data_IF_819408601304
#
_entry.id   IF_819408601304
#
_cell.length_a   1.000
_cell.length_b   1.000
_cell.length_c   1.000
_cell.angle_alpha   90.00
_cell.angle_beta   90.00
_cell.angle_gamma   90.00
#
_symmetry.space_group_name_H-M   'P 1'
#
loop_
_entity.id
_entity.type
_entity.pdbx_description
1 polymer ?
#
# COMPACT_ATOMS: atom_id res chain seq x y z
N UNK A 1 -19.22 13.85 16.61
CA UNK A 1 -19.53 12.53 17.64
C UNK A 1 -19.93 11.77 16.25
N UNK A 2 -19.33 10.21 16.37
CA UNK A 2 -19.46 9.58 14.95
C UNK A 2 -20.07 8.69 15.82
N UNK A 3 -21.50 8.29 15.90
CA UNK A 3 -22.23 7.32 16.13
C UNK A 3 -21.97 5.97 15.07
N UNK A 4 -21.03 5.50 15.52
CA UNK A 4 -21.08 4.20 14.76
C UNK A 4 -22.06 3.44 15.05
N UNK A 5 -23.40 3.37 13.80
CA UNK A 5 -24.07 2.43 13.89
C UNK A 5 -24.34 0.86 14.58
N UNK A 6 -24.68 0.57 15.52
CA UNK A 6 -24.93 -0.53 16.32
C UNK A 6 -24.03 -1.31 15.73
N UNK A 7 -22.68 -1.70 16.72
CA UNK A 7 -21.48 -2.89 16.41
C UNK A 7 -22.59 -3.70 17.18
N UNK A 8 -22.81 -5.04 16.71
CA UNK A 8 -22.74 -6.50 17.01
C UNK A 8 -22.18 -6.67 18.37
N UNK A 9 -23.19 -6.90 18.87
CA UNK A 9 -22.21 -7.30 20.58
C UNK A 9 -21.40 -8.55 20.30
N UNK A 10 -21.19 -9.25 19.49
CA UNK A 10 -20.52 -10.39 19.15
C UNK A 10 -19.03 -9.47 18.66
N UNK A 11 -18.98 -9.02 17.60
CA UNK A 11 -17.95 -8.35 17.13
C UNK A 11 -17.59 -7.18 18.49
N UNK A 12 -17.89 -6.50 19.03
CA UNK A 12 -17.57 -6.06 19.90
C UNK A 12 -16.31 -6.67 21.13
N UNK A 13 -17.38 -7.71 21.49
CA UNK A 13 -16.43 -8.77 22.75
C UNK A 13 -15.12 -9.22 21.88
N UNK A 14 -15.25 -9.18 20.11
CA UNK A 14 -13.86 -10.12 19.30
C UNK A 14 -12.58 -8.48 20.12
N UNK A 15 -13.61 -7.41 19.56
CA UNK A 15 -12.42 -5.25 20.04
C UNK A 15 -12.08 -5.93 21.04
N UNK A 16 -12.60 -6.05 22.09
CA UNK A 16 -12.00 -6.02 23.59
C UNK A 16 -11.46 -6.96 23.92
N UNK A 17 -11.03 -8.86 23.36
CA UNK A 17 -10.18 -9.52 23.35
C UNK A 17 -9.00 -8.72 22.67
N UNK A 18 -8.94 -7.49 21.61
CA UNK A 18 -7.53 -6.91 21.10
C UNK A 18 -7.53 -6.15 21.89
N UNK A 19 -8.10 -5.26 23.19
CA UNK A 19 -7.46 -4.52 23.86
C UNK A 19 -6.60 -5.05 24.95
N UNK A 20 -7.30 -6.39 25.55
CA UNK A 20 -6.39 -7.17 26.24
C UNK A 20 -4.93 -7.46 26.17
N UNK A 21 -5.33 -7.68 24.42
CA UNK A 21 -3.88 -8.27 23.84
C UNK A 21 -3.25 -7.41 23.66
N UNK A 22 -3.19 -6.45 23.33
CA UNK A 22 -2.50 -5.41 23.02
C UNK A 22 -2.08 -4.08 24.33
N UNK A 23 -2.73 -4.58 25.40
CA UNK A 23 -2.41 -3.84 26.87
C UNK A 23 -2.79 -2.54 26.98
N UNK A 24 -2.14 -1.74 27.38
CA UNK A 24 -2.53 -0.40 28.07
C UNK A 24 -2.48 0.68 26.60
N UNK A 25 -2.12 0.32 25.73
CA UNK A 25 -1.95 1.02 24.07
C UNK A 25 -3.27 0.21 23.53
N UNK A 26 -4.16 -1.06 23.52
CA UNK A 26 -4.87 -1.23 23.05
C UNK A 26 -6.05 -0.50 22.54
N UNK A 27 -6.69 0.03 23.57
CA UNK A 27 -8.17 0.75 23.28
C UNK A 27 -7.71 1.94 22.46
N UNK A 28 -6.43 2.33 22.22
CA UNK A 28 -6.57 3.76 21.11
C UNK A 28 -5.68 2.28 19.81
N UNK A 29 -5.19 1.72 19.71
CA UNK A 29 -5.05 0.24 18.91
C UNK A 29 -5.87 0.20 17.78
N UNK A 30 -7.11 -0.11 18.41
CA UNK A 30 -8.43 -0.30 18.31
C UNK A 30 -9.62 0.09 17.82
N UNK A 31 -9.15 1.73 18.30
CA UNK A 31 -10.16 2.93 17.50
C UNK A 31 -9.48 3.43 16.07
N UNK A 32 -8.14 3.38 16.11
CA UNK A 32 -6.96 3.51 14.85
C UNK A 32 -7.59 2.79 14.46
N UNK A 33 -7.81 1.31 14.27
CA UNK A 33 -7.91 0.14 12.77
C UNK A 33 -9.71 0.31 12.98
N UNK A 34 -10.24 0.98 13.56
CA UNK A 34 -11.73 1.03 13.04
C UNK A 34 -11.83 2.41 12.48
N UNK A 35 -11.32 3.69 12.50
CA UNK A 35 -10.78 4.76 11.87
C UNK A 35 -10.64 4.51 10.38
N UNK A 36 -9.27 3.72 10.10
CA UNK A 36 -9.17 3.09 9.02
C UNK A 36 -9.93 2.19 8.02
N UNK A 37 -10.87 1.79 9.04
CA UNK A 37 -12.10 0.85 8.62
C UNK A 37 -13.20 1.62 7.70
N UNK A 38 -13.46 3.16 8.81
CA UNK A 38 -14.44 4.09 8.42
C UNK A 38 -13.63 5.06 7.05
N UNK A 39 -12.40 5.37 7.20
CA UNK A 39 -11.95 5.60 6.52
C UNK A 39 -12.19 5.04 4.67
N UNK A 40 -11.68 4.24 4.90
CA UNK A 40 -12.12 3.12 3.58
C UNK A 40 -13.32 2.87 3.06
N UNK A 41 -14.72 3.52 4.30
CA UNK A 41 -15.83 2.76 3.92
C UNK A 41 -16.38 1.30 4.08
N UNK A 42 -15.44 0.68 4.88
CA UNK A 42 -15.40 -1.10 5.04
C UNK A 42 -15.83 -1.10 6.78
N UNK A 43 -16.64 -1.01 7.22
CA UNK A 43 -17.19 -0.57 8.42
C UNK A 43 -17.48 -2.47 9.35
N UNK A 44 -16.42 -3.14 8.67
CA UNK A 44 -17.05 -4.92 9.04
C UNK A 44 -15.66 -4.87 9.87
N UNK A 45 -15.99 -6.16 11.16
CA UNK A 45 -15.18 -6.54 12.05
C UNK A 45 -14.11 -7.51 11.06
N UNK A 46 -14.11 -8.53 10.29
CA UNK A 46 -13.51 -8.92 9.20
C UNK A 46 -12.25 -7.94 8.80
N UNK A 47 -12.34 -7.07 8.23
CA UNK A 47 -11.30 -6.19 7.48
C UNK A 47 -10.43 -5.36 9.45
N UNK A 48 -11.39 -4.80 10.08
CA UNK A 48 -10.33 -4.27 11.24
C UNK A 48 -9.57 -5.54 11.71
N UNK A 49 -10.35 -6.55 11.78
CA UNK A 49 -9.93 -8.15 12.20
C UNK A 49 -8.43 -8.00 11.55
N UNK A 50 -8.33 -8.04 10.10
CA UNK A 50 -7.36 -8.13 9.20
C UNK A 50 -6.12 -7.05 9.65
N UNK A 51 -6.68 -5.75 9.87
CA UNK A 51 -5.90 -4.35 10.11
C UNK A 51 -5.20 -5.02 11.65
N UNK A 52 -6.05 -5.35 12.56
CA UNK A 52 -5.55 -5.68 14.29
C UNK A 52 -4.53 -6.76 13.58
N UNK A 53 -4.44 -7.89 13.25
CA UNK A 53 -3.94 -8.75 13.34
C UNK A 53 -2.84 -8.79 12.38
N UNK A 54 -2.33 -7.77 11.24
CA UNK A 54 -1.23 -7.72 10.72
C UNK A 54 -0.47 -6.45 11.49
N UNK A 55 -1.06 -5.67 12.29
CA UNK A 55 -0.25 -5.00 13.44
C UNK A 55 0.57 -5.60 14.79
N UNK A 56 -1.15 -6.94 15.42
CA UNK A 56 0.02 -7.71 16.38
C UNK A 56 0.75 -8.22 15.57
N UNK A 57 1.33 -9.41 14.33
CA UNK A 57 1.90 -10.23 13.57
C UNK A 57 3.41 -8.99 13.41
N UNK A 58 3.32 -8.00 13.27
CA UNK A 58 4.31 -6.69 13.11
C UNK A 58 4.69 -6.64 14.09
N UNK A 59 4.52 -6.69 15.56
CA UNK A 59 4.76 -6.17 17.23
C UNK A 59 4.90 -4.83 17.11
N UNK A 60 3.74 -4.69 16.25
CA UNK A 60 3.18 -3.00 16.74
C UNK A 60 2.78 -2.95 18.54
N UNK A 61 3.55 -2.29 19.56
CA UNK A 61 3.45 -1.93 20.27
C UNK A 61 2.39 -0.57 20.43
N UNK A 62 3.35 0.20 19.70
CA UNK A 62 2.74 1.70 20.35
C UNK A 62 2.07 2.08 18.60
N UNK A 63 1.48 3.14 19.00
CA UNK A 63 0.62 3.81 17.93
C UNK A 63 1.38 4.15 16.65
N UNK A 64 2.15 4.82 17.63
CA UNK A 64 3.60 5.99 16.47
C UNK A 64 3.95 4.86 15.39
N UNK A 65 4.23 3.63 15.91
CA UNK A 65 4.60 2.66 14.96
C UNK A 65 3.79 2.24 13.77
N UNK A 66 2.43 1.89 14.45
CA UNK A 66 1.25 2.20 13.12
C UNK A 66 1.10 3.55 12.25
N UNK A 67 0.97 4.24 13.01
CA UNK A 67 0.97 5.80 12.15
C UNK A 67 1.81 5.81 10.77
N UNK A 68 3.02 4.94 11.55
CA UNK A 68 4.27 5.27 9.76
C UNK A 68 3.67 4.33 8.83
N UNK A 69 3.45 2.90 9.35
CA UNK A 69 3.12 2.12 8.60
C UNK A 69 1.82 1.85 8.16
N UNK A 70 0.91 3.04 8.22
CA UNK A 70 -0.49 3.66 7.63
C UNK A 70 0.01 4.50 6.47
N UNK A 71 0.90 5.68 6.57
CA UNK A 71 1.51 6.29 5.69
C UNK A 71 1.83 5.47 4.60
N UNK A 72 2.69 4.77 5.34
CA UNK A 72 3.80 3.65 4.42
C UNK A 72 2.88 2.73 3.17
N UNK A 73 1.35 2.66 3.73
CA UNK A 73 0.43 2.06 2.95
C UNK A 73 -0.39 3.05 1.99
N UNK A 74 -0.72 4.29 2.14
CA UNK A 74 -1.24 4.77 1.65
C UNK A 74 -0.12 5.56 0.11
N UNK A 75 0.80 5.55 0.43
CA UNK A 75 2.29 6.43 -0.33
C UNK A 75 2.33 5.05 -1.55
N UNK A 76 2.11 3.58 -0.60
CA UNK A 76 1.90 2.65 -2.10
C UNK A 76 0.80 2.81 -2.76
N UNK A 77 -0.82 2.73 -2.25
CA UNK A 77 -1.34 2.92 -3.27
C UNK A 77 -1.56 3.82 -4.37
N UNK A 78 -0.54 5.04 -4.06
CA UNK A 78 -0.66 6.32 -4.70
C UNK A 78 0.22 5.87 -6.10
N UNK A 79 1.69 5.22 -5.68
CA UNK A 79 2.61 4.70 -6.72
C UNK A 79 2.24 3.02 -7.13
N UNK A 80 1.33 2.84 -7.55
CA UNK A 80 1.02 1.65 -7.94
C UNK A 80 0.64 1.61 -9.28
N UNK A 81 0.99 2.57 -10.16
CA UNK A 81 1.91 2.23 -11.16
C UNK A 81 2.34 1.28 -11.64
N UNK A 82 1.93 -0.37 -11.70
CA UNK A 82 2.34 -1.13 -11.56
C UNK A 82 3.36 -0.76 -13.10
N UNK A 83 4.52 -0.89 -13.01
CA UNK A 83 5.29 -1.34 -13.94
C UNK A 83 4.76 -2.84 -13.96
N UNK A 84 4.07 -3.23 -15.37
CA UNK A 84 4.09 -4.78 -15.71
C UNK A 84 5.46 -4.79 -16.16
N UNK A 85 6.26 -5.27 -15.45
CA UNK A 85 7.65 -6.07 -15.85
C UNK A 85 7.70 -7.43 -15.47
N UNK A 86 6.25 -8.07 -16.70
CA UNK A 86 6.43 -9.34 -17.01
C UNK A 86 8.23 -9.40 -17.39
N UNK A 87 8.58 -10.24 -16.09
CA UNK A 87 10.01 -10.49 -16.00
C UNK A 87 9.99 -11.77 -16.52
N UNK A 88 9.50 -12.51 -17.61
CA UNK A 88 9.80 -13.28 -18.91
C UNK A 88 11.55 -13.18 -18.92
N UNK A 89 11.99 -14.57 -18.89
CA UNK A 89 13.24 -15.01 -19.40
C UNK A 89 13.45 -14.55 -20.49
N UNK A 90 13.67 -13.25 -20.68
CA UNK A 90 13.89 -12.52 -22.32
C UNK A 90 15.64 -12.34 -22.36
N UNK A 91 16.20 -13.40 -23.70
CA UNK A 91 17.70 -13.24 -23.41
C UNK A 91 17.89 -11.48 -23.28
N UNK A 92 19.56 -11.72 -23.37
CA UNK A 92 19.54 -10.31 -23.41
C UNK A 92 19.56 -8.99 -24.89
N UNK A 93 19.44 -10.33 -25.92
CA UNK A 93 19.33 -9.45 -27.03
C UNK A 93 17.70 -9.08 -27.52
N UNK A 94 17.02 -9.75 -26.82
CA UNK A 94 15.86 -9.24 -26.52
C UNK A 94 15.46 -7.61 -26.20
N UNK A 95 16.17 -7.89 -24.73
CA UNK A 95 16.24 -6.82 -23.86
C UNK A 95 16.83 -5.22 -24.33
N UNK A 96 18.07 -5.58 -25.65
CA UNK A 96 18.28 -4.52 -26.52
C UNK A 96 17.67 -3.99 -27.56
N UNK A 97 16.85 -4.82 -28.00
CA UNK A 97 15.81 -4.74 -29.09
C UNK A 97 14.77 -4.11 -28.81
N UNK A 98 14.19 -4.44 -27.65
CA UNK A 98 13.05 -3.19 -26.78
C UNK A 98 12.93 -2.09 -26.48
N UNK A 99 14.57 -2.08 -26.03
CA UNK A 99 15.40 -0.57 -25.79
C UNK A 99 15.58 0.41 -27.25
N UNK A 100 15.82 -0.30 -28.07
CA UNK A 100 16.34 0.52 -29.40
C UNK A 100 14.80 0.66 -29.80
N UNK A 101 13.95 -0.41 -29.85
CA UNK A 101 12.57 0.43 -30.71
C UNK A 101 11.95 1.55 -30.07
N UNK A 102 12.41 1.25 -28.07
CA UNK A 102 11.49 2.18 -27.11
C UNK A 102 12.37 3.71 -27.92
N UNK A 103 13.19 4.17 -28.08
CA UNK A 103 14.09 5.15 -28.14
C UNK A 103 13.87 5.28 -29.57
N UNK A 104 13.55 4.96 -30.46
CA UNK A 104 13.31 4.77 -32.11
C UNK A 104 11.76 5.69 -31.71
N UNK A 105 10.84 5.23 -31.28
CA UNK A 105 9.59 5.74 -31.03
C UNK A 105 10.06 7.06 -30.74
N UNK A 106 10.60 6.96 -29.00
CA UNK A 106 10.51 8.58 -28.93
C UNK A 106 11.73 9.55 -29.45
N UNK A 107 12.30 9.45 -30.14
CA UNK A 107 13.15 9.92 -31.39
C UNK A 107 12.57 10.26 -32.69
N UNK A 108 11.19 9.87 -32.68
CA UNK A 108 9.99 10.29 -33.96
C UNK A 108 8.96 10.88 -33.48
N UNK A 109 8.54 11.03 -31.81
CA UNK A 109 8.05 11.92 -31.02
C UNK A 109 8.48 13.43 -31.04
N UNK A 110 9.77 13.42 -30.79
CA UNK A 110 10.73 14.36 -30.48
C UNK A 110 10.93 15.28 -31.49
N UNK A 111 10.46 14.66 -32.85
CA UNK A 111 11.16 15.96 -34.07
C UNK A 111 12.06 15.38 -34.43
N UNK A 112 12.93 15.01 -35.58
CA UNK A 112 13.91 14.21 -36.04
C UNK A 112 14.69 15.35 -36.16
N UNK A 113 15.99 15.97 -35.40
CA UNK A 113 16.58 16.65 -35.41
C UNK A 113 17.95 15.72 -35.29
N UNK A 114 18.74 15.97 -36.65
CA UNK A 114 20.29 15.15 -36.61
C UNK A 114 21.18 15.45 -35.67
N UNK A 115 21.25 14.42 -34.81
CA UNK A 115 22.36 14.60 -33.98
C UNK A 115 23.27 13.70 -34.89
N UNK A 116 23.91 14.92 -35.76
CA UNK A 116 25.34 14.38 -36.30
C UNK A 116 26.63 14.35 -35.16
N UNK A 117 26.89 13.20 -34.68
CA UNK A 117 28.14 13.46 -34.15
C UNK A 117 29.25 13.60 -34.88
N UNK A 118 29.22 15.25 -34.45
CA UNK A 118 30.49 15.41 -34.72
C UNK A 118 31.51 14.98 -34.43
N UNK A 119 33.01 13.98 -34.61
CA UNK A 119 33.92 13.41 -33.82
C UNK A 119 34.68 14.18 -34.98
N UNK A 120 35.24 14.92 -33.86
CA UNK A 120 36.82 15.84 -34.25
C UNK A 120 37.77 15.92 -32.65
#
# INVERSE_FOLDING_TARGET
MVVIGYLDPITMQKLFAWIDDFGDEGDSIVSKALDVGIEAGIKNYKYVNGILRNWHNKGFKTTAEIDANEIARQTKDNNQVKPNVQTTKRSPEEIARLKERNERNMRQMLGGEDVEIITE
#
